data_IF_958427574045
#
_entry.id   IF_958427574045
#
_cell.length_a   1.000
_cell.length_b   1.000
_cell.length_c   1.000
_cell.angle_alpha   90.00
_cell.angle_beta   90.00
_cell.angle_gamma   90.00
#
_symmetry.space_group_name_H-M   'P 1'
#
loop_
_entity.id
_entity.type
_entity.pdbx_description
1 polymer ?
#
# COMPACT_ATOMS: atom_id res chain seq x y z
N UNK A 1 -17.32 16.96 -33.31
CA UNK A 1 -17.76 16.03 -33.05
C UNK A 1 -17.30 16.01 -31.34
N UNK A 2 -18.09 15.83 -30.57
CA UNK A 2 -18.19 15.24 -29.45
C UNK A 2 -18.20 14.04 -29.26
N UNK A 3 -17.25 13.31 -29.30
CA UNK A 3 -17.50 11.57 -28.73
C UNK A 3 -18.16 11.46 -27.65
N UNK A 4 -19.54 11.36 -27.74
CA UNK A 4 -20.85 11.44 -26.62
C UNK A 4 -20.37 10.06 -25.85
N UNK A 5 -19.90 10.73 -24.39
CA UNK A 5 -19.77 9.37 -23.35
C UNK A 5 -21.34 8.72 -23.36
N UNK A 6 -21.11 7.28 -23.30
CA UNK A 6 -22.27 6.67 -23.98
C UNK A 6 -21.80 4.69 -23.08
N UNK A 7 -22.70 3.62 -23.64
CA UNK A 7 -22.16 2.80 -22.40
C UNK A 7 -20.96 1.93 -22.20
N UNK A 8 -20.58 2.39 -23.57
CA UNK A 8 -18.97 1.04 -23.40
C UNK A 8 -17.97 2.38 -22.65
N UNK A 9 -18.05 3.55 -22.33
CA UNK A 9 -17.50 4.60 -22.03
C UNK A 9 -17.95 4.56 -20.30
N UNK A 10 -18.95 3.88 -20.06
CA UNK A 10 -19.92 4.08 -18.87
C UNK A 10 -19.19 2.39 -18.18
N UNK A 11 -19.70 0.91 -19.25
CA UNK A 11 -19.18 -0.24 -18.47
C UNK A 11 -17.41 -0.34 -18.27
N UNK A 12 -16.34 0.67 -19.12
CA UNK A 12 -14.60 0.69 -19.05
C UNK A 12 -14.65 1.39 -17.38
N UNK A 13 -15.13 2.14 -17.56
CA UNK A 13 -15.05 3.24 -16.22
C UNK A 13 -15.58 2.56 -14.96
N UNK A 14 -16.63 1.54 -14.85
CA UNK A 14 -17.11 0.30 -14.17
C UNK A 14 -15.93 -0.47 -13.62
N UNK A 15 -15.48 -0.97 -14.69
CA UNK A 15 -14.55 -1.67 -14.42
C UNK A 15 -13.27 -1.06 -13.87
N UNK A 16 -12.95 0.00 -14.48
CA UNK A 16 -11.41 0.67 -13.76
C UNK A 16 -12.03 0.87 -12.08
N UNK A 17 -13.44 1.25 -11.40
CA UNK A 17 -13.44 1.70 -10.26
C UNK A 17 -13.01 0.60 -9.52
N UNK A 18 -14.03 -0.67 -9.96
CA UNK A 18 -14.12 -2.09 -9.26
C UNK A 18 -13.00 -2.65 -8.46
N UNK A 19 -12.15 -2.53 -10.02
CA UNK A 19 -10.14 -2.57 -9.80
C UNK A 19 -9.56 -2.03 -8.87
N UNK A 20 -9.79 -0.56 -8.98
CA UNK A 20 -9.39 0.61 -8.61
C UNK A 20 -7.88 0.81 -9.19
N UNK A 21 -7.20 -0.15 -9.90
CA UNK A 21 -6.08 0.54 -10.68
C UNK A 21 -5.87 -0.82 -11.74
N UNK A 22 -5.13 -0.51 -13.36
CA UNK A 22 -4.95 -0.83 -14.02
C UNK A 22 -4.01 -0.63 -15.14
N UNK A 23 -3.42 -1.95 -15.60
CA UNK A 23 -2.25 -1.40 -16.77
C UNK A 23 -3.14 -1.10 -17.97
N UNK A 24 -2.14 -0.85 -18.43
CA UNK A 24 -2.73 -0.63 -20.27
C UNK A 24 -2.76 -1.79 -21.32
N UNK A 25 -2.11 -2.58 -20.53
CA UNK A 25 -2.14 -4.49 -20.98
C UNK A 25 -3.88 -5.12 -20.29
N UNK A 26 -4.35 -4.58 -19.30
CA UNK A 26 -5.39 -4.72 -18.52
C UNK A 26 -6.64 -4.15 -18.91
N UNK A 27 -6.04 -3.06 -19.13
CA UNK A 27 -7.15 -1.51 -19.63
C UNK A 27 -7.79 -2.21 -21.41
N UNK A 28 -6.51 -2.64 -22.29
CA UNK A 28 -6.63 -2.77 -23.05
C UNK A 28 -7.52 -4.20 -23.76
N UNK A 29 -7.74 -5.21 -22.70
CA UNK A 29 -8.28 -5.94 -22.50
C UNK A 29 -10.03 -6.44 -22.07
N UNK A 30 -10.22 -5.13 -21.07
CA UNK A 30 -11.19 -4.53 -20.47
C UNK A 30 -11.86 -4.42 -22.17
N UNK A 31 -11.39 -3.31 -23.00
CA UNK A 31 -11.94 -2.12 -24.08
C UNK A 31 -11.92 -3.79 -25.25
N UNK A 32 -11.31 -4.71 -25.61
CA UNK A 32 -11.74 -5.65 -26.50
C UNK A 32 -12.74 -6.42 -25.99
N UNK A 33 -13.44 -6.67 -24.34
CA UNK A 33 -14.50 -7.57 -24.48
C UNK A 33 -15.26 -6.56 -24.71
N UNK A 34 -14.98 -5.37 -24.20
CA UNK A 34 -16.42 -4.51 -24.10
C UNK A 34 -16.75 -4.23 -25.60
N UNK A 35 -15.70 -3.94 -27.04
CA UNK A 35 -16.03 -4.07 -28.40
C UNK A 35 -16.50 -5.15 -28.37
N UNK A 36 -16.12 -6.88 -27.75
CA UNK A 36 -16.87 -7.60 -28.53
C UNK A 36 -18.06 -7.85 -28.33
N UNK A 37 -18.66 -7.43 -27.30
CA UNK A 37 -19.70 -7.50 -27.14
C UNK A 37 -20.83 -6.48 -27.78
N UNK A 38 -20.21 -5.35 -28.30
CA UNK A 38 -21.01 -4.14 -29.26
C UNK A 38 -21.08 -4.63 -30.30
N UNK A 39 -19.57 -5.00 -31.25
CA UNK A 39 -19.83 -5.40 -32.46
C UNK A 39 -20.15 -6.63 -32.65
N UNK A 40 -20.37 -7.52 -31.89
CA UNK A 40 -20.89 -9.10 -32.13
C UNK A 40 -20.20 -9.86 -32.41
N UNK A 41 -18.68 -9.39 -32.74
CA UNK A 41 -17.15 -10.19 -33.23
C UNK A 41 -16.52 -10.29 -31.73
N UNK A 42 -15.48 -11.32 -32.79
CA UNK A 42 -14.67 -11.29 -31.87
C UNK A 42 -13.01 -10.54 -31.95
N UNK A 43 -13.41 -9.17 -30.64
CA UNK A 43 -12.02 -7.83 -30.65
C UNK A 43 -10.77 -8.71 -29.79
N UNK A 44 -9.55 -9.06 -30.30
CA UNK A 44 -8.53 -9.51 -28.89
C UNK A 44 -7.67 -7.78 -28.37
N UNK A 45 -6.72 -7.72 -27.84
CA UNK A 45 -6.43 -6.77 -27.28
C UNK A 45 -5.51 -6.38 -28.24
N UNK A 46 -4.81 -7.03 -28.72
CA UNK A 46 -4.20 -6.29 -29.88
C UNK A 46 -4.92 -5.33 -30.97
N UNK A 47 -6.11 -5.61 -30.89
CA UNK A 47 -6.81 -4.66 -31.72
C UNK A 47 -7.46 -3.30 -31.39
N UNK A 48 -7.14 -3.40 -29.82
CA UNK A 48 -7.13 -1.82 -29.65
C UNK A 48 -5.75 -0.96 -29.98
N UNK A 49 -5.78 0.01 -30.23
CA UNK A 49 -5.00 0.92 -29.98
C UNK A 49 -4.50 1.89 -29.05
N UNK A 50 -3.73 2.08 -28.67
CA UNK A 50 -3.26 2.86 -27.50
C UNK A 50 -3.82 3.67 -27.56
N UNK A 51 -4.06 4.50 -28.61
CA UNK A 51 -4.45 5.89 -28.75
C UNK A 51 -6.06 5.67 -28.68
N UNK A 52 -6.38 4.15 -28.46
CA UNK A 52 -8.27 4.27 -28.32
C UNK A 52 -8.13 4.26 -26.58
N UNK A 53 -7.10 3.60 -26.14
CA UNK A 53 -6.98 3.16 -24.76
C UNK A 53 -7.05 4.79 -24.00
N UNK A 54 -5.94 5.76 -24.77
CA UNK A 54 -5.88 7.00 -23.90
C UNK A 54 -7.48 8.06 -24.04
N UNK A 55 -7.66 7.67 -24.98
CA UNK A 55 -9.56 8.24 -25.29
C UNK A 55 -9.92 7.80 -24.17
N UNK A 56 -10.49 5.87 -23.91
CA UNK A 56 -11.07 6.20 -23.23
C UNK A 56 -11.15 6.52 -21.88
N UNK A 57 -9.76 6.62 -21.14
CA UNK A 57 -9.25 7.13 -20.41
C UNK A 57 -9.81 8.48 -19.90
N UNK A 58 -9.08 9.41 -20.66
CA UNK A 58 -9.94 10.87 -20.79
C UNK A 58 -11.14 11.02 -20.86
N UNK A 59 -11.99 10.09 -21.62
CA UNK A 59 -13.36 10.58 -21.68
C UNK A 59 -13.96 9.93 -20.02
N UNK A 60 -13.28 9.03 -19.44
CA UNK A 60 -13.57 8.81 -17.83
C UNK A 60 -13.09 9.58 -16.70
N UNK A 61 -12.09 10.32 -17.03
CA UNK A 61 -11.50 11.02 -16.39
C UNK A 61 -12.36 12.22 -16.33
N UNK A 62 -13.02 12.80 -17.23
CA UNK A 62 -13.92 13.88 -17.42
C UNK A 62 -14.66 13.90 -16.99
N UNK A 63 -15.22 12.44 -17.43
CA UNK A 63 -16.78 11.81 -16.33
C UNK A 63 -16.54 12.46 -14.81
N UNK A 64 -15.51 11.95 -14.21
CA UNK A 64 -15.55 11.41 -12.92
C UNK A 64 -15.06 13.63 -12.45
N UNK A 65 -14.07 13.87 -12.74
CA UNK A 65 -13.70 15.22 -12.46
C UNK A 65 -15.05 15.92 -11.57
N UNK A 66 -16.36 16.28 -12.17
CA UNK A 66 -17.19 16.63 -11.59
C UNK A 66 -17.58 16.14 -9.91
N UNK A 67 -17.54 15.28 -9.95
CA UNK A 67 -17.12 13.91 -8.37
C UNK A 67 -16.19 14.41 -7.41
N UNK A 68 -15.11 15.31 -7.90
CA UNK A 68 -13.88 15.06 -7.18
C UNK A 68 -12.71 13.66 -7.13
N UNK A 69 -13.43 13.08 -8.05
CA UNK A 69 -12.65 12.27 -8.78
C UNK A 69 -11.62 11.93 -9.86
N UNK A 70 -10.26 11.72 -9.47
CA UNK A 70 -9.37 12.09 -10.66
C UNK A 70 -8.98 10.26 -11.13
N UNK A 71 -8.70 10.18 -12.65
CA UNK A 71 -8.07 9.40 -13.07
C UNK A 71 -6.71 9.62 -13.59
N UNK A 72 -5.58 8.88 -12.46
CA UNK A 72 -3.83 9.57 -12.13
C UNK A 72 -3.43 7.97 -13.24
N UNK A 73 -2.06 8.74 -13.72
CA UNK A 73 -1.59 7.28 -14.20
C UNK A 73 0.07 7.77 -13.18
N UNK A 74 1.03 6.55 -13.27
CA UNK A 74 2.58 6.24 -12.77
C UNK A 74 3.20 5.19 -13.39
N UNK A 75 4.46 5.07 -13.41
CA UNK A 75 5.13 3.98 -13.46
C UNK A 75 5.48 2.91 -12.56
N UNK A 76 5.22 1.63 -12.85
CA UNK A 76 5.85 1.26 -11.66
C UNK A 76 6.98 0.96 -11.39
N UNK A 77 7.99 1.28 -9.97
CA UNK A 77 9.13 1.70 -10.18
C UNK A 77 9.74 0.72 -10.36
N UNK A 78 9.83 -0.63 -10.44
CA UNK A 78 10.39 -1.81 -10.78
C UNK A 78 10.42 -2.62 -12.50
N UNK A 79 9.01 -3.03 -12.41
CA UNK A 79 8.81 -3.12 -13.92
C UNK A 79 8.53 -2.19 -14.86
N UNK A 80 8.24 -0.89 -14.85
CA UNK A 80 8.12 0.37 -15.67
C UNK A 80 6.91 0.53 -15.98
N UNK A 81 6.33 -0.76 -16.34
CA UNK A 81 4.42 -0.69 -16.23
C UNK A 81 3.80 0.83 -16.27
N UNK A 82 3.06 1.49 -16.94
CA UNK A 82 2.32 2.77 -16.63
C UNK A 82 0.93 1.76 -16.32
N UNK A 83 0.71 2.48 -15.23
CA UNK A 83 -0.51 1.82 -14.22
C UNK A 83 -1.20 2.89 -14.25
N UNK A 84 -2.58 3.03 -14.53
CA UNK A 84 -3.69 4.05 -14.35
C UNK A 84 -4.47 3.52 -13.06
N UNK A 85 -5.04 4.90 -12.39
CA UNK A 85 -5.83 4.38 -10.78
C UNK A 85 -6.71 5.80 -10.75
N UNK A 86 -8.04 5.23 -10.25
CA UNK A 86 -9.01 5.85 -9.56
C UNK A 86 -8.87 6.33 -8.76
N UNK A 87 -8.58 7.75 -7.74
CA UNK A 87 -8.22 8.72 -6.91
C UNK A 87 -9.54 8.99 -6.48
N UNK A 88 -9.38 9.50 -5.25
CA UNK A 88 -10.33 10.90 -5.02
C UNK A 88 -9.24 11.85 -4.53
N UNK A 89 -9.96 12.21 -4.74
CA UNK A 89 -9.12 13.99 -5.06
C UNK A 89 -9.07 15.03 -3.76
N UNK A 90 -10.36 14.81 -2.80
CA UNK A 90 -10.72 15.51 -1.19
C UNK A 90 -10.63 14.78 -0.33
N UNK A 91 -10.93 13.45 -0.32
CA UNK A 91 -11.16 12.47 1.28
C UNK A 91 -9.51 12.09 1.50
N UNK A 92 -9.42 12.07 3.10
CA UNK A 92 -8.45 11.30 3.17
C UNK A 92 -8.44 9.94 2.77
N UNK A 93 -7.41 9.62 1.94
CA UNK A 93 -7.07 8.35 1.03
C UNK A 93 -7.03 7.26 2.35
N UNK A 94 -6.80 7.41 3.30
CA UNK A 94 -6.48 6.19 4.65
C UNK A 94 -7.86 6.19 4.67
N UNK A 95 -8.91 6.76 4.76
CA UNK A 95 -10.51 6.88 5.36
C UNK A 95 -11.02 5.88 4.84
N UNK A 96 -10.78 6.25 2.74
CA UNK A 96 -11.23 5.17 2.12
C UNK A 96 -10.79 3.81 2.01
N UNK A 97 -9.47 2.94 2.53
CA UNK A 97 -9.19 2.11 3.38
C UNK A 97 -9.82 1.89 4.31
N UNK A 98 -9.83 2.38 5.45
CA UNK A 98 -11.00 2.44 6.56
C UNK A 98 -12.73 2.12 6.39
N UNK A 99 -12.89 2.36 5.66
CA UNK A 99 -14.41 2.15 5.56
C UNK A 99 -14.95 0.52 5.07
N UNK A 100 -13.79 -0.18 4.72
CA UNK A 100 -14.63 -1.48 4.42
C UNK A 100 -13.55 -2.66 5.91
N UNK A 101 -13.02 -1.72 6.90
CA UNK A 101 -12.28 -2.42 7.57
C UNK A 101 -12.72 -2.40 9.09
N UNK A 102 -12.51 -3.29 9.89
CA UNK A 102 -12.54 -3.16 11.32
C UNK A 102 -11.82 -2.42 12.33
N UNK A 103 -11.83 -1.81 13.48
CA UNK A 103 -10.89 -0.77 14.33
C UNK A 103 -9.55 -1.45 14.15
N UNK A 104 -9.72 -2.91 14.51
CA UNK A 104 -8.35 -3.46 14.67
C UNK A 104 -7.51 -3.76 13.54
N UNK A 105 -8.47 -3.83 12.14
CA UNK A 105 -7.90 -3.87 11.04
C UNK A 105 -7.36 -2.37 10.90
N UNK A 106 -8.08 -1.42 11.28
CA UNK A 106 -7.33 -0.12 10.71
C UNK A 106 -6.05 0.14 11.55
N UNK A 107 -6.07 -0.03 13.10
CA UNK A 107 -4.72 -0.28 13.48
C UNK A 107 -3.86 -0.80 13.03
N UNK A 108 -4.37 -1.68 12.84
CA UNK A 108 -2.95 -2.85 11.74
C UNK A 108 -2.28 -2.26 10.96
N UNK A 109 -3.02 -2.03 9.84
CA UNK A 109 -2.34 -1.25 9.00
C UNK A 109 -1.87 0.43 9.44
N UNK A 110 -2.24 1.16 10.32
CA UNK A 110 -1.54 1.95 10.76
C UNK A 110 0.03 2.02 10.84
N UNK A 111 0.09 1.01 11.77
CA UNK A 111 1.34 0.17 12.60
C UNK A 111 2.09 -0.04 11.60
N UNK A 112 1.41 -1.08 10.88
CA UNK A 112 2.24 -1.26 9.19
C UNK A 112 2.98 -0.52 8.75
N UNK A 113 2.06 1.05 8.11
CA UNK A 113 2.70 2.28 7.45
C UNK A 113 3.53 2.27 8.59
N UNK A 114 3.66 2.81 9.65
CA UNK A 114 4.86 3.11 10.44
C UNK A 114 5.60 2.58 10.51
N UNK A 115 5.62 1.00 10.65
CA UNK A 115 6.79 -0.01 10.01
C UNK A 115 7.08 0.20 8.96
N UNK A 116 6.79 0.39 7.71
CA UNK A 116 7.34 0.86 6.15
C UNK A 116 8.19 2.34 6.45
N UNK A 117 7.11 3.56 7.31
CA UNK A 117 8.26 4.84 6.89
C UNK A 117 8.74 5.19 8.12
N UNK A 118 8.66 4.56 9.29
CA UNK A 118 9.53 5.19 10.41
C UNK A 118 10.17 3.85 10.61
N UNK A 119 10.18 2.67 11.28
CA UNK A 119 10.94 1.50 11.71
C UNK A 119 11.89 1.23 9.98
N UNK A 120 11.22 0.89 9.09
CA UNK A 120 12.54 0.88 8.19
C UNK A 120 12.60 1.72 7.02
N UNK A 121 12.46 3.22 7.45
CA UNK A 121 13.10 4.18 6.29
C UNK A 121 13.88 5.28 7.76
N UNK A 122 14.73 5.14 7.85
CA UNK A 122 16.06 5.79 8.69
C UNK A 122 16.69 6.83 7.98
N UNK A 123 17.84 7.61 8.50
CA UNK A 123 18.30 8.46 7.73
C UNK A 123 19.27 7.94 7.19
N UNK A 124 19.80 6.50 7.91
CA UNK A 124 21.14 5.68 6.95
C UNK A 124 20.31 4.63 6.37
N UNK A 125 18.87 4.09 6.66
CA UNK A 125 18.77 2.89 5.52
C UNK A 125 17.16 3.29 5.31
N UNK A 126 17.04 3.91 4.04
CA UNK A 126 15.85 3.72 3.57
C UNK A 126 14.78 3.00 2.93
N UNK A 127 15.00 1.74 3.12
CA UNK A 127 13.68 0.29 2.31
C UNK A 127 12.53 0.71 2.54
N UNK A 128 12.00 1.44 3.06
CA UNK A 128 10.44 1.52 2.52
C UNK A 128 9.68 0.34 2.06
N UNK A 129 9.88 -1.06 3.00
CA UNK A 129 9.44 -2.06 3.02
C UNK A 129 9.45 -3.03 4.28
N UNK A 130 8.68 -4.11 4.53
CA UNK A 130 8.69 -4.53 5.54
C UNK A 130 8.56 -6.13 5.43
N UNK A 131 9.58 -7.34 6.18
CA UNK A 131 9.70 -8.89 6.00
C UNK A 131 7.89 -9.11 6.29
N UNK A 132 7.78 -9.87 5.37
CA UNK A 132 6.85 -10.45 5.60
C UNK A 132 6.66 -11.40 7.28
N UNK A 133 7.29 -12.09 7.64
CA UNK A 133 7.82 -12.50 9.26
C UNK A 133 7.59 -11.15 9.85
N UNK A 134 8.13 -9.82 9.64
CA UNK A 134 7.71 -8.61 10.66
C UNK A 134 6.50 -7.73 10.59
N UNK A 135 5.88 -8.24 9.50
CA UNK A 135 4.12 -7.82 9.20
C UNK A 135 3.50 -8.97 9.97
N UNK A 136 3.52 -9.92 10.12
CA UNK A 136 2.81 -11.09 11.07
C UNK A 136 3.20 -10.58 13.11
N UNK A 137 4.92 -10.16 13.40
CA UNK A 137 4.96 -10.19 14.21
C UNK A 137 4.02 -9.48 15.56
N UNK A 138 4.12 -9.68 16.51
CA UNK A 138 3.25 -9.26 17.54
C UNK A 138 3.24 -7.59 17.60
N UNK A 139 4.23 -7.17 17.84
CA UNK A 139 4.34 -5.61 17.74
C UNK A 139 4.00 -4.79 16.75
N UNK A 140 3.59 -5.43 15.46
CA UNK A 140 2.48 -4.62 14.49
C UNK A 140 1.44 -4.98 14.97
N UNK A 141 0.81 -6.47 14.59
CA UNK A 141 -0.33 -7.05 14.85
C UNK A 141 -1.14 -6.51 16.47
N UNK A 142 -0.31 -6.36 17.52
CA UNK A 142 -1.26 -6.16 18.88
C UNK A 142 -0.71 -4.76 19.31
N UNK A 143 0.65 -4.19 18.79
CA UNK A 143 1.22 -3.01 19.72
C UNK A 143 1.02 -3.23 20.81
N UNK A 144 0.94 -2.05 21.91
CA UNK A 144 0.97 -2.09 23.03
C UNK A 144 0.40 -2.19 24.05
N UNK A 145 -1.13 -2.94 23.19
CA UNK A 145 -2.44 -3.22 23.70
C UNK A 145 -2.27 -5.00 23.78
N UNK A 146 -3.20 -5.25 24.39
CA UNK A 146 -3.59 -7.06 24.08
C UNK A 146 -4.66 -7.04 23.41
N UNK A 147 -5.37 -6.13 22.67
CA UNK A 147 -6.48 -6.48 21.85
C UNK A 147 -5.68 -6.15 19.91
N UNK A 148 -6.28 -6.73 19.30
CA UNK A 148 -5.02 -6.58 18.07
C UNK A 148 -5.53 -8.36 17.47
N UNK A 149 -5.07 -7.76 16.26
CA UNK A 149 -5.24 -8.78 15.50
C UNK A 149 -4.65 -10.51 15.43
N UNK A 150 -4.61 -11.25 15.06
CA UNK A 150 -4.49 -12.92 15.07
C UNK A 150 -3.72 -13.11 14.11
N UNK A 151 -2.95 -14.09 14.24
CA UNK A 151 -1.79 -14.65 13.25
C UNK A 151 -2.53 -14.49 12.11
N UNK A 152 -3.39 -15.39 11.81
CA UNK A 152 -4.45 -15.53 10.90
C UNK A 152 -5.21 -14.64 10.15
N UNK A 153 -5.36 -13.85 10.85
CA UNK A 153 -6.54 -12.56 10.67
C UNK A 153 -5.38 -11.23 10.03
N UNK A 154 -4.21 -11.20 10.95
CA UNK A 154 -3.15 -10.35 9.69
C UNK A 154 -2.92 -10.82 8.29
N UNK A 155 -2.71 -12.71 8.24
CA UNK A 155 -2.18 -12.82 7.09
C UNK A 155 -3.42 -12.78 6.19
N UNK A 156 -4.54 -13.05 6.67
CA UNK A 156 -5.51 -13.05 5.69
C UNK A 156 -6.12 -11.56 5.11
N UNK A 157 -5.36 -10.62 6.31
CA UNK A 157 -5.59 -8.86 5.95
C UNK A 157 -4.68 -8.25 5.09
N UNK A 158 -3.48 -8.90 4.89
CA UNK A 158 -2.42 -8.65 4.46
C UNK A 158 -2.58 -9.30 2.90
N UNK A 159 -3.08 -10.45 2.50
CA UNK A 159 -3.53 -11.13 1.36
C UNK A 159 -4.49 -10.49 0.90
N UNK A 160 -5.74 -9.52 1.80
CA UNK A 160 -6.21 -8.61 0.74
C UNK A 160 -5.98 -7.22 0.73
N UNK A 161 -5.33 -7.07 1.25
CA UNK A 161 -4.28 -5.73 0.69
C UNK A 161 -3.60 -5.80 -0.38
N UNK A 162 -2.89 -6.95 -0.15
CA UNK A 162 -2.74 -7.59 -2.07
C UNK A 162 -3.29 -7.52 -3.07
N UNK A 163 -4.40 -7.98 -3.07
CA UNK A 163 -5.64 -8.18 -4.12
C UNK A 163 -6.40 -7.27 -4.72
N UNK A 164 -6.35 -6.11 -3.30
CA UNK A 164 -7.26 -5.06 -3.67
C UNK A 164 -5.66 -3.95 -4.40
N UNK A 165 -4.49 -4.47 -4.48
CA UNK A 165 -3.35 -3.43 -4.75
C UNK A 165 -2.68 -2.34 -3.64
N UNK A 166 -3.09 -2.64 -2.35
CA UNK A 166 -2.48 -1.28 -1.51
C UNK A 166 -1.04 -1.57 -1.37
N UNK A 167 -0.75 -2.84 -1.28
CA UNK A 167 0.41 -3.76 -1.30
C UNK A 167 0.92 -4.27 -2.27
N UNK A 168 1.99 -4.52 -2.44
CA UNK A 168 2.57 -5.48 -3.39
C UNK A 168 4.29 -6.30 -2.54
N UNK A 169 4.00 -7.70 -2.83
CA UNK A 169 5.07 -8.58 -2.33
C UNK A 169 6.19 -8.76 -3.36
N UNK A 170 7.40 -8.26 -2.76
CA UNK A 170 8.97 -8.83 -3.32
C UNK A 170 8.77 -10.34 -3.35
N UNK A 171 9.77 -10.54 -4.60
CA UNK A 171 10.26 -12.61 -4.34
C UNK A 171 10.87 -12.71 -3.48
N UNK A 172 11.67 -11.82 -2.67
CA UNK A 172 12.37 -11.82 -1.25
C UNK A 172 11.46 -11.79 -0.06
N UNK A 173 10.19 -11.85 -0.67
CA UNK A 173 9.26 -11.66 0.90
C UNK A 173 9.05 -10.28 1.86
N UNK A 174 9.47 -9.11 1.06
CA UNK A 174 9.20 -8.12 1.66
C UNK A 174 7.39 -7.40 0.82
N UNK A 175 6.92 -6.60 1.90
CA UNK A 175 5.58 -6.35 1.58
C UNK A 175 5.66 -4.36 0.89
N UNK A 176 5.53 -3.99 0.22
CA UNK A 176 5.89 -2.64 0.08
C UNK A 176 4.44 -2.01 -0.48
N UNK A 177 4.18 -0.43 -0.61
CA UNK A 177 3.44 -0.29 -1.14
C UNK A 177 3.54 -0.63 -2.82
N UNK A 178 1.67 -0.50 -3.05
CA UNK A 178 1.41 -0.44 -4.67
C UNK A 178 2.13 0.29 -5.28
N UNK A 179 1.92 0.43 -6.91
CA UNK A 179 1.49 1.78 -7.53
C UNK A 179 0.04 2.47 -6.97
N UNK A 180 -0.51 1.94 -7.11
CA UNK A 180 -1.46 2.34 -6.88
C UNK A 180 -1.95 3.13 -5.40
N UNK A 181 -1.41 2.53 -4.54
CA UNK A 181 -1.34 3.09 -2.70
C UNK A 181 -0.85 4.76 -3.53
N UNK A 182 0.48 4.45 -3.69
CA UNK A 182 1.57 5.46 -3.69
C UNK A 182 0.81 6.72 -4.76
N UNK A 183 -0.01 6.43 -5.31
CA UNK A 183 -0.95 7.61 -6.02
C UNK A 183 -1.93 8.47 -5.26
N UNK A 184 -2.69 7.63 -4.44
CA UNK A 184 -4.09 7.52 -4.22
C UNK A 184 -3.33 7.91 -2.37
N UNK A 185 -2.28 7.75 -1.50
CA UNK A 185 -2.23 8.08 -0.56
C UNK A 185 -0.72 8.83 -0.74
N UNK A 186 -0.61 9.65 -1.68
CA UNK A 186 1.08 10.83 -1.90
C UNK A 186 0.49 11.72 -0.83
N UNK A 187 -0.98 12.40 -0.67
CA UNK A 187 -0.85 13.63 0.41
C UNK A 187 -0.38 13.06 2.02
N UNK A 188 -1.61 12.61 1.88
CA UNK A 188 -1.59 11.17 3.62
C UNK A 188 -0.14 11.12 3.94
N UNK A 189 0.65 10.65 2.96
CA UNK A 189 2.38 9.60 3.53
C UNK A 189 3.17 11.14 3.75
N UNK A 190 2.48 12.03 2.85
CA UNK A 190 3.66 13.53 3.24
C UNK A 190 3.36 13.35 4.75
N UNK A 191 1.82 14.41 5.03
CA UNK A 191 0.89 15.10 5.65
C UNK A 191 1.43 14.21 7.46
N UNK A 192 1.48 13.33 7.01
CA UNK A 192 1.72 12.12 8.59
C UNK A 192 3.25 12.12 8.68
N UNK A 193 4.05 11.67 7.70
CA UNK A 193 5.48 11.54 8.05
C UNK A 193 6.24 12.33 7.58
N UNK A 194 6.23 13.42 7.16
CA UNK A 194 7.12 15.09 6.79
C UNK A 194 6.80 15.34 7.92
N UNK A 195 7.54 16.57 8.46
CA UNK A 195 7.14 17.68 9.05
C UNK A 195 7.40 18.98 8.26
N UNK A 196 6.80 20.20 8.39
CA UNK A 196 6.23 20.68 7.27
C UNK A 196 7.60 22.24 7.85
N UNK A 197 7.29 22.29 8.87
CA UNK A 197 8.32 23.32 9.32
C UNK A 197 10.25 23.54 8.65
N UNK A 198 10.51 22.40 8.38
CA UNK A 198 11.71 22.34 8.07
C UNK A 198 12.02 21.53 6.98
N UNK A 199 11.62 21.44 5.67
CA UNK A 199 11.87 20.98 4.73
C UNK A 199 13.70 21.35 3.92
N UNK A 200 14.26 22.06 4.72
CA UNK A 200 15.69 21.77 4.64
C UNK A 200 16.27 20.16 5.28
N UNK A 201 16.17 19.96 6.54
CA UNK A 201 16.20 18.51 7.25
C UNK A 201 16.00 17.41 6.22
N UNK A 202 16.15 16.40 6.33
CA UNK A 202 15.89 14.71 6.17
C UNK A 202 14.43 14.24 6.50
N UNK A 203 13.63 14.19 5.32
CA UNK A 203 12.38 13.84 5.25
C UNK A 203 12.32 12.57 5.31
N UNK A 204 11.06 11.88 5.49
CA UNK A 204 10.54 10.41 5.25
C UNK A 204 10.42 10.16 4.15
N UNK A 205 9.29 10.63 3.54
CA UNK A 205 8.87 10.92 2.04
C UNK A 205 9.52 11.61 1.49
N UNK A 206 10.40 11.26 0.39
CA UNK A 206 10.83 11.93 -0.95
C UNK A 206 10.67 11.47 -1.93
N UNK A 207 11.00 12.37 -2.90
CA UNK A 207 10.63 12.87 -4.33
C UNK A 207 11.44 12.42 -4.87
N UNK A 208 11.30 11.99 -6.82
CA UNK A 208 12.46 12.09 -7.55
C UNK A 208 12.79 13.26 -7.91
N UNK A 209 13.84 13.34 -8.23
CA UNK A 209 14.51 14.74 -9.06
C UNK A 209 13.93 15.24 -9.76
N UNK A 210 13.63 13.55 -11.31
CA UNK A 210 13.41 13.91 -12.41
C UNK A 210 11.70 13.75 -12.38
N UNK A 211 10.55 13.17 -12.42
CA UNK A 211 9.58 13.19 -12.42
C UNK A 211 8.56 13.67 -11.47
N UNK A 212 9.24 13.90 -10.27
CA UNK A 212 8.37 14.30 -8.74
C UNK A 212 7.89 13.22 -8.34
N UNK A 213 7.57 11.95 -8.49
CA UNK A 213 6.54 10.97 -7.98
C UNK A 213 7.37 10.52 -6.49
N UNK A 214 6.53 9.84 -5.41
CA UNK A 214 7.19 9.73 -4.43
C UNK A 214 8.13 8.39 -4.75
N UNK A 215 9.63 7.94 -4.14
CA UNK A 215 10.67 7.11 -3.98
C UNK A 215 10.87 6.17 -3.45
N UNK A 216 10.33 5.39 -3.63
CA UNK A 216 10.91 3.89 -2.85
C UNK A 216 11.19 3.22 -3.18
N UNK A 217 11.36 2.89 -4.51
CA UNK A 217 12.94 2.32 -5.01
C UNK A 217 13.75 3.13 -6.17
N UNK A 218 14.70 2.86 -5.75
CA UNK A 218 16.01 3.91 -6.57
C UNK A 218 17.44 4.10 -6.22
N UNK A 219 17.70 5.09 -6.48
CA UNK A 219 19.16 5.33 -5.84
C UNK A 219 18.98 6.95 -5.07
N UNK A 220 19.99 7.13 -4.17
CA UNK A 220 20.29 8.36 -3.30
C UNK A 220 21.29 9.42 -3.51
N UNK A 221 21.53 10.47 -3.07
CA UNK A 221 22.95 10.91 -2.86
C UNK A 221 23.41 9.79 -1.78
N UNK A 222 25.06 10.33 -1.96
CA UNK A 222 25.97 9.72 -0.78
C UNK A 222 26.26 11.05 0.43
N UNK A 223 25.63 11.87 0.19
CA UNK A 223 25.17 12.94 1.74
C UNK A 223 23.82 12.20 2.23
N UNK A 224 23.87 12.22 3.51
CA UNK A 224 23.05 11.59 3.98
C UNK A 224 22.10 12.58 4.39
N UNK A 225 21.93 14.00 4.62
CA UNK A 225 21.24 14.78 4.65
C UNK A 225 20.75 15.62 3.14
N UNK A 226 21.16 14.98 2.28
CA UNK A 226 20.54 15.31 1.39
C UNK A 226 19.27 14.76 0.30
N UNK A 227 18.09 15.43 0.22
CA UNK A 227 16.97 14.41 0.19
C UNK A 227 16.72 14.28 -1.36
N UNK A 228 17.82 14.51 -2.35
CA UNK A 228 17.83 13.99 -3.29
C UNK A 228 17.77 12.30 -3.51
N UNK A 229 16.54 12.14 -4.60
CA UNK A 229 16.47 10.99 -4.86
C UNK A 229 15.85 10.48 -6.30
N UNK A 230 16.50 9.71 -6.82
CA UNK A 230 15.80 9.78 -8.09
C UNK A 230 15.81 7.61 -8.43
N UNK A 231 14.59 7.30 -8.97
CA UNK A 231 14.18 6.24 -9.41
C UNK A 231 14.97 5.57 -10.52
N UNK A 232 15.25 4.02 -10.43
CA UNK A 232 16.18 3.34 -11.24
C UNK A 232 15.47 3.80 -12.32
N UNK A 233 14.21 4.00 -12.93
CA UNK A 233 13.59 4.09 -14.17
C UNK A 233 14.08 5.25 -14.61
N UNK A 234 14.16 6.49 -13.85
CA UNK A 234 14.50 7.77 -14.34
C UNK A 234 16.03 8.29 -14.30
N UNK A 235 16.50 7.69 -13.70
CA UNK A 235 18.03 7.92 -13.51
C UNK A 235 18.95 7.86 -14.92
N UNK A 236 18.35 6.78 -15.88
CA UNK A 236 19.66 6.92 -16.83
C UNK A 236 18.84 8.32 -18.25
N UNK A 237 17.86 8.71 -18.04
CA UNK A 237 17.54 9.90 -18.81
C UNK A 237 17.79 10.91 -18.24
N UNK A 238 17.44 11.21 -16.69
CA UNK A 238 18.32 12.34 -15.94
C UNK A 238 19.72 12.38 -16.14
N UNK A 239 20.35 11.77 -16.26
CA UNK A 239 21.94 11.50 -15.76
C UNK A 239 22.36 12.02 -17.57
N UNK A 240 21.73 11.27 -18.55
CA UNK A 240 21.76 11.55 -20.05
C UNK A 240 21.94 12.97 -20.62
N UNK A 241 20.84 13.81 -19.75
CA UNK A 241 20.63 15.17 -20.21
C UNK A 241 21.60 16.29 -19.67
N UNK A 242 22.60 15.44 -18.98
CA UNK A 242 23.57 16.58 -17.84
C UNK A 242 24.77 16.66 -18.51
N UNK A 243 26.12 17.65 -18.50
CA UNK A 243 26.95 17.56 -18.57
C UNK A 243 27.55 17.03 -17.25
N UNK A 244 27.31 16.56 -16.38
CA UNK A 244 28.60 15.82 -14.93
C UNK A 244 27.48 15.36 -14.08
N UNK A 245 27.81 14.43 -13.39
CA UNK A 245 27.13 13.34 -12.40
C UNK A 245 27.55 13.19 -11.25
N UNK A 246 27.14 15.01 -10.72
CA UNK A 246 27.08 15.35 -9.74
C UNK A 246 25.61 15.37 -9.02
N UNK A 247 25.50 15.26 -7.98
CA UNK A 247 24.03 15.94 -7.26
C UNK A 247 23.33 17.05 -7.36
N UNK A 248 22.23 17.34 -8.22
CA UNK A 248 21.84 18.75 -8.35
C UNK A 248 21.90 19.82 -6.98
N UNK A 249 21.57 19.41 -5.63
CA UNK A 249 21.73 20.17 -4.45
C UNK A 249 22.71 20.28 -3.72
N UNK A 250 23.88 19.26 -3.47
CA UNK A 250 24.70 19.18 -2.63
C UNK A 250 26.01 19.56 -3.84
N UNK A 251 25.81 19.09 -5.05
CA UNK A 251 27.19 18.90 -5.39
C UNK A 251 27.78 17.77 -5.92
N UNK A 252 28.21 17.20 -4.36
CA UNK A 252 28.57 15.86 -4.34
C UNK A 252 28.17 14.84 -5.20
N UNK A 253 29.90 14.35 -5.88
CA UNK A 253 29.94 13.15 -6.82
C UNK A 253 28.29 11.90 -6.45
N UNK A 254 28.13 11.75 -7.51
CA UNK A 254 27.15 10.72 -7.45
C UNK A 254 27.40 9.01 -7.99
N UNK A 255 27.10 8.53 -6.78
CA UNK A 255 28.80 7.14 -6.90
C UNK A 255 27.83 5.67 -6.95
N UNK A 256 26.28 6.21 -7.39
CA UNK A 256 25.35 4.72 -7.65
C UNK A 256 25.77 3.24 -7.00
N UNK A 257 26.13 3.95 -5.25
CA UNK A 257 26.18 2.74 -4.76
C UNK A 257 25.05 2.59 -3.44
N UNK A 258 24.67 3.84 -3.81
CA UNK A 258 23.58 4.41 -2.68
C UNK A 258 21.96 4.25 -3.22
N UNK A 259 21.05 2.75 -2.41
CA UNK A 259 20.22 2.94 -2.98
C UNK A 259 19.06 2.96 -1.93
N UNK A 260 17.84 3.23 -2.72
CA UNK A 260 16.34 3.20 -2.00
C UNK A 260 15.63 2.19 -2.24
N UNK A 261 14.99 1.19 -1.38
CA UNK A 261 14.29 0.10 -1.23
C UNK A 261 15.06 -0.64 -0.77
N UNK A 262 14.33 -1.76 -0.95
CA UNK A 262 14.56 -3.16 -0.14
C UNK A 262 16.61 -3.40 -0.84
N UNK A 263 16.95 -2.80 -1.86
CA UNK A 263 18.68 -3.21 -1.88
C UNK A 263 18.83 -2.23 -0.85
N UNK A 264 18.90 -1.42 -0.81
CA UNK A 264 19.51 -0.42 0.68
C UNK A 264 19.92 -1.40 2.04
N UNK A 265 19.09 -2.70 2.02
CA UNK A 265 19.79 -3.42 3.07
C UNK A 265 21.03 -3.66 2.63
N UNK A 266 21.22 -4.57 0.94
CA UNK A 266 22.62 -5.13 1.00
C UNK A 266 24.05 -4.15 0.96
N UNK A 267 23.82 -3.06 1.29
CA UNK A 267 24.67 -1.52 0.97
C UNK A 267 25.28 -1.60 2.59
N UNK A 268 23.91 -1.82 3.36
CA UNK A 268 24.68 -2.07 5.02
C UNK A 268 25.65 -2.57 5.15
N UNK A 269 25.45 -3.88 5.00
CA UNK A 269 26.26 -5.21 5.18
C UNK A 269 27.56 -5.02 4.85
N UNK A 270 27.69 -4.41 3.42
CA UNK A 270 28.83 -3.70 3.01
C UNK A 270 29.97 -2.80 4.02
N UNK A 271 28.70 -1.56 4.36
CA UNK A 271 29.12 -0.57 5.27
C UNK A 271 29.85 -0.31 6.41
N UNK A 272 28.57 -1.65 7.07
CA UNK A 272 28.67 -1.84 8.51
C UNK A 272 30.19 -2.83 8.43
N UNK A 273 30.55 -3.64 7.72
CA UNK A 273 31.97 -4.26 7.34
C UNK A 273 33.33 -3.57 7.17
N UNK A 274 33.18 -1.83 6.58
CA UNK A 274 34.24 -1.14 6.29
C UNK A 274 34.76 -0.07 7.12
N UNK A 275 33.28 0.07 8.50
CA UNK A 275 32.94 0.77 9.62
C UNK A 275 33.71 -0.11 10.48
N UNK A 276 34.09 -1.61 10.98
CA UNK A 276 34.50 -1.86 12.19
C UNK A 276 35.78 -2.37 12.14
N UNK A 277 36.66 -1.41 10.94
CA UNK A 277 38.24 -2.00 11.38
C UNK A 277 38.79 -0.48 11.76
N UNK A 278 39.01 -0.43 12.91
CA UNK A 278 38.88 0.90 13.61
C UNK A 278 39.21 1.32 15.08
N UNK A 279 39.37 0.53 15.91
CA UNK A 279 39.98 0.68 17.00
C UNK A 279 40.11 -0.44 18.06
N UNK A 280 41.37 -0.29 18.23
CA UNK A 280 42.16 -1.85 18.94
C UNK A 280 42.16 -1.67 20.77
N UNK A 281 41.93 -2.90 21.23
CA UNK A 281 41.80 -3.53 22.62
C UNK A 281 41.59 -2.55 23.61
N UNK A 282 40.81 -3.72 24.23
CA UNK A 282 40.74 -4.35 25.80
C UNK A 282 40.13 -5.61 25.91
N UNK A 283 40.66 -6.32 25.97
CA UNK A 283 40.74 -8.11 26.31
C UNK A 283 39.81 -8.01 27.38
N UNK A 284 38.56 -9.01 27.75
CA UNK A 284 37.93 -9.99 28.74
C UNK A 284 37.73 -11.47 28.05
N UNK A 285 38.26 -12.46 28.54
CA UNK A 285 38.00 -13.95 28.45
C UNK A 285 36.51 -14.33 29.33
N UNK A 286 36.37 -15.55 28.64
CA UNK A 286 35.55 -16.74 29.00
C UNK A 286 33.80 -16.95 28.54
N UNK A 287 33.73 -17.65 27.85
CA UNK A 287 33.40 -18.64 27.83
C UNK A 287 31.91 -19.24 28.00
N UNK A 288 31.06 -19.53 27.22
CA UNK A 288 31.44 -21.07 26.63
C UNK A 288 30.15 -21.33 25.22
N UNK A 289 30.45 -22.05 24.26
CA UNK A 289 30.06 -22.89 23.72
C UNK A 289 28.67 -23.08 23.43
N UNK A 290 27.88 -23.47 22.82
CA UNK A 290 26.55 -24.41 22.64
C UNK A 290 25.85 -24.06 21.44
N UNK A 291 26.84 -25.02 20.26
CA UNK A 291 26.35 -25.78 19.22
C UNK A 291 25.32 -26.88 19.12
N UNK A 292 24.19 -26.21 18.45
CA UNK A 292 23.26 -26.51 18.18
C UNK A 292 23.41 -27.63 16.83
N UNK A 293 23.24 -29.53 16.70
CA UNK A 293 23.56 -29.96 15.88
C UNK A 293 22.07 -30.38 15.10
N UNK A 294 22.29 -30.12 14.16
CA UNK A 294 20.95 -30.73 12.60
C UNK A 294 21.02 -32.29 12.44
N UNK A 295 19.82 -32.69 12.76
CA UNK A 295 19.57 -34.09 12.30
C UNK A 295 18.31 -33.77 11.49
N UNK A 296 19.05 -34.14 10.19
CA UNK A 296 18.08 -34.56 8.97
C UNK A 296 18.37 -36.24 8.42
N UNK A 297 17.47 -37.05 9.44
CA UNK A 297 17.81 -38.65 7.99
C UNK A 297 16.02 -39.21 7.45
N UNK A 298 15.91 -38.88 6.70
CA UNK A 298 15.07 -39.48 6.23
C UNK A 298 15.08 -41.08 5.93
N UNK A 299 14.37 -42.06 5.87
CA UNK A 299 14.38 -42.98 5.65
C UNK A 299 12.48 -44.00 5.92
N UNK A 300 11.68 -44.07 5.09
CA UNK A 300 11.02 -45.28 4.51
C UNK A 300 11.65 -46.50 3.51
N UNK A 301 10.76 -47.29 3.04
CA UNK A 301 9.45 -48.00 3.36
C UNK A 301 9.61 -49.77 3.92
N UNK A 302 8.80 -50.05 4.01
CA UNK A 302 8.42 -51.48 3.84
C UNK A 302 6.84 -52.37 4.46
N UNK A 303 6.18 -52.85 3.32
CA UNK A 303 5.04 -53.34 3.48
C UNK A 303 5.12 -54.65 3.95
N UNK A 304 3.46 -54.94 4.09
CA UNK A 304 2.76 -56.97 4.02
C UNK A 304 2.38 -56.92 5.68
N UNK A 305 0.95 -57.63 5.38
CA UNK A 305 -0.31 -57.79 5.10
C UNK A 305 -1.47 -58.42 5.96
N UNK A 306 -2.44 -57.62 6.25
CA UNK A 306 -3.82 -58.63 6.24
C UNK A 306 -3.81 -59.78 7.43
N UNK A 307 -4.92 -59.97 7.97
CA UNK A 307 -6.53 -59.47 8.36
C UNK A 307 -6.85 -61.08 9.75
N UNK A 308 -8.24 -60.73 9.50
CA UNK A 308 -9.25 -60.26 10.38
C UNK A 308 -10.28 -61.14 11.29
N UNK A 309 -10.91 -60.53 12.12
CA UNK A 309 -12.57 -60.84 12.56
C UNK A 309 -12.96 -60.23 13.59
N UNK A 310 -14.07 -60.27 14.28
CA UNK A 310 -15.71 -60.03 13.47
C UNK A 310 -16.26 -59.58 14.04
N UNK A 311 -17.62 -59.53 14.00
CA UNK A 311 -19.21 -59.05 14.23
C UNK A 311 -19.18 -58.29 15.81
N UNK A 312 -20.78 -57.78 15.96
CA UNK A 312 -21.74 -57.94 15.38
C UNK A 312 -22.61 -56.57 16.15
N UNK A 313 -23.35 -55.49 15.41
CA UNK A 313 -24.77 -55.46 15.52
C UNK A 313 -25.71 -54.97 16.37
N UNK A 314 -26.48 -53.99 16.02
CA UNK A 314 -27.76 -53.73 16.93
C UNK A 314 -27.72 -52.46 16.80
N UNK A 315 -28.33 -51.40 15.91
CA UNK A 315 -30.07 -51.50 15.67
C UNK A 315 -30.80 -49.89 17.05
N UNK A 316 -31.22 -49.22 16.00
CA UNK A 316 -32.38 -48.66 16.37
C UNK A 316 -32.04 -47.06 17.33
N UNK A 317 -33.06 -46.40 17.17
CA UNK A 317 -34.28 -45.69 16.25
C UNK A 317 -34.54 -44.18 16.96
N UNK A 318 -34.65 -43.43 15.72
CA UNK A 318 -35.50 -42.22 16.27
C UNK A 318 -36.06 -41.43 17.28
N UNK A 319 -35.68 -40.22 17.00
CA UNK A 319 -37.01 -39.52 17.57
C UNK A 319 -36.67 -37.33 17.38
N UNK A 320 -37.40 -36.89 16.37
CA UNK A 320 -37.55 -35.58 16.32
C UNK A 320 -38.32 -35.26 17.43
N UNK A 321 -38.40 -33.83 18.08
CA UNK A 321 -39.61 -32.98 18.53
C UNK A 321 -38.78 -31.73 18.68
N UNK A 322 -39.76 -30.81 18.37
CA UNK A 322 -39.72 -29.60 18.15
C UNK A 322 -40.77 -28.78 19.22
N UNK A 323 -40.90 -27.66 20.13
CA UNK A 323 -41.87 -27.01 20.52
C UNK A 323 -41.36 -25.84 21.44
N UNK A 324 -41.44 -24.42 21.14
CA UNK A 324 -41.81 -23.12 21.57
C UNK A 324 -41.97 -22.81 23.47
N UNK A 325 -42.08 -21.75 23.40
CA UNK A 325 -42.19 -20.49 23.52
C UNK A 325 -41.92 -19.91 24.75
N UNK A 326 -41.56 -18.48 24.44
CA UNK A 326 -42.58 -17.69 26.15
C UNK A 326 -41.23 -16.67 26.73
N UNK A 327 -41.06 -15.52 25.68
CA UNK A 327 -41.25 -14.30 26.43
C UNK A 327 -40.59 -14.31 27.95
N UNK A 328 -39.71 -12.69 28.18
CA UNK A 328 -40.11 -11.52 28.94
C UNK A 328 -40.10 -10.15 28.83
N UNK A 329 -40.50 -9.46 28.60
CA UNK A 329 -40.23 -7.89 28.72
C UNK A 329 -39.55 -7.40 29.90
N UNK A 330 -38.80 -6.19 29.79
CA UNK A 330 -38.59 -5.10 30.78
C UNK A 330 -38.19 -4.07 29.75
N UNK A 331 -39.20 -2.97 30.36
CA UNK A 331 -39.26 -1.38 29.94
C UNK A 331 -38.10 -0.76 30.72
N UNK A 332 -37.63 0.11 30.17
CA UNK A 332 -37.53 1.67 29.76
C UNK A 332 -36.64 2.23 31.24
N UNK A 333 -36.02 3.24 31.11
CA UNK A 333 -36.02 4.35 30.27
C UNK A 333 -34.71 5.11 29.96
N UNK A 334 -34.56 6.11 28.93
CA UNK A 334 -33.98 7.01 28.01
C UNK A 334 -34.57 8.64 28.92
N UNK A 335 -33.35 9.08 29.46
CA UNK A 335 -33.14 11.06 29.99
C UNK A 335 -32.51 11.37 28.99
N UNK A 336 -33.17 12.15 28.18
CA UNK A 336 -33.02 13.14 27.36
C UNK A 336 -33.21 14.46 28.26
N UNK A 337 -31.85 15.52 28.39
CA UNK A 337 -32.56 16.81 29.00
C UNK A 337 -32.24 17.99 27.55
N UNK A 338 -33.23 18.65 27.61
CA UNK A 338 -33.36 19.54 26.32
C UNK A 338 -33.15 20.87 27.28
N UNK A 339 -32.23 21.65 27.49
CA UNK A 339 -31.96 23.15 27.88
C UNK A 339 -32.00 24.31 26.51
N UNK A 340 -33.23 24.51 26.05
CA UNK A 340 -33.56 25.99 25.14
C UNK A 340 -33.10 27.24 26.01
N UNK A 341 -33.44 28.70 25.36
CA UNK A 341 -33.59 29.99 25.55
C UNK A 341 -32.27 30.35 26.73
N UNK A 342 -31.98 31.45 26.08
CA UNK A 342 -32.34 32.64 25.40
C UNK A 342 -31.65 33.54 24.98
N UNK A 343 -32.31 34.61 24.05
CA UNK A 343 -31.53 35.50 23.05
C UNK A 343 -31.54 37.01 23.60
N UNK A 344 -30.04 37.71 22.93
CA UNK A 344 -30.55 38.93 22.77
C UNK A 344 -30.38 39.95 22.10
N UNK A 345 -31.64 40.60 21.08
CA UNK A 345 -30.97 41.43 20.16
C UNK A 345 -29.99 42.64 20.48
N UNK A 346 -29.41 43.34 18.98
CA UNK A 346 -29.62 44.78 18.89
C UNK A 346 -29.00 45.13 18.11
N UNK A 347 -29.77 45.80 16.70
CA UNK A 347 -29.44 46.72 15.25
C UNK A 347 -28.52 47.77 15.89
N UNK A 348 -27.42 48.11 15.13
CA UNK A 348 -27.64 49.56 14.44
C UNK A 348 -27.43 49.61 13.07
N UNK A 349 -27.86 51.08 11.98
CA UNK A 349 -27.98 50.77 11.20
C UNK A 349 -26.95 52.05 10.26
N UNK A 350 -27.00 52.00 9.11
CA UNK A 350 -26.75 52.56 7.86
C UNK A 350 -25.52 53.14 7.51
N UNK A 351 -24.81 53.56 6.43
CA UNK A 351 -24.33 54.52 5.48
C UNK A 351 -22.79 54.68 5.48
N UNK A 352 -22.10 54.64 4.57
CA UNK A 352 -21.89 55.92 3.77
C UNK A 352 -20.43 55.40 2.42
N UNK A 353 -21.18 55.38 1.31
CA UNK A 353 -20.83 55.25 -0.43
C UNK A 353 -19.75 56.46 0.11
N UNK A 354 -18.28 55.99 -0.72
CA UNK A 354 -17.61 56.78 -1.63
C UNK A 354 -16.47 56.24 -2.61
N UNK A 355 -15.98 55.70 -3.37
CA UNK A 355 -15.08 55.96 -4.47
C UNK A 355 -14.13 57.27 -4.90
N UNK A 356 -13.20 57.39 -4.91
CA UNK A 356 -12.38 55.72 -6.40
C UNK A 356 -11.41 55.31 -6.03
#
# INVERSE_FOLDING_TARGET
MTDSYNDANRAFLQALMARGSLSLIEGKKILAAIRSVREQREVTFDDVSDECFDKYIRVAADAVSRFDYEIRSTQHQITKQKIYAFVNSISDSLTQIATARSPDEILYIKRLMDAIFIMNNTRAKEVMAIKSMQALGTEIRKGSMEKGLTHSEAEKLLKILENEEWLERSTDGFYSLAPRALMELRSWLVDTYNEPEDASSWQRIKFCKACKEIVTVGQRCADLDCNVRLHNICETAYWKSRSSRNCPKCKLAWNEKNFVGIRAITNTEKNARHNGTGRGTKRVRDNEDETIEEDQIDSRPRQRRIKPESHQSGLGSVNEEAAEDESSAHDEPEHYEDESGDNLDTEIEEDINRSP
#
